data_IF_576264572726
#
_entry.id   IF_576264572726
#
_cell.length_a   1.000
_cell.length_b   1.000
_cell.length_c   1.000
_cell.angle_alpha   90.00
_cell.angle_beta   90.00
_cell.angle_gamma   90.00
#
_symmetry.space_group_name_H-M   'P 1'
#
loop_
_entity.id
_entity.type
_entity.pdbx_description
1 polymer ?
#
# COMPACT_ATOMS: atom_id res chain seq x y z
N UNK A 1 21.28 11.57 -0.07
CA UNK A 1 20.65 11.62 -1.64
C UNK A 1 19.50 11.04 -1.57
N UNK A 2 17.96 11.85 -2.27
CA UNK A 2 17.03 11.25 -2.90
C UNK A 2 17.38 10.38 -3.91
N UNK A 3 16.93 9.02 -3.73
CA UNK A 3 17.17 8.37 -4.96
C UNK A 3 15.94 8.19 -5.80
N UNK A 4 16.07 9.19 -6.76
CA UNK A 4 15.37 9.46 -8.22
C UNK A 4 15.35 8.17 -8.91
N UNK A 5 14.71 7.44 -8.07
CA UNK A 5 14.10 5.70 -8.79
C UNK A 5 12.40 5.96 -9.52
N UNK A 6 12.67 6.15 -10.46
CA UNK A 6 11.28 6.10 -11.12
C UNK A 6 10.76 4.87 -11.21
N UNK A 7 9.94 4.80 -10.00
CA UNK A 7 9.42 3.29 -9.20
C UNK A 7 7.90 3.37 -9.77
N UNK A 8 7.59 1.99 -10.40
CA UNK A 8 6.49 1.87 -10.90
C UNK A 8 5.53 0.91 -9.68
N UNK A 9 4.60 1.43 -8.88
CA UNK A 9 3.94 0.49 -8.22
C UNK A 9 2.39 -0.02 -9.00
N UNK A 10 2.09 -1.43 -8.68
CA UNK A 10 0.85 -1.65 -8.97
C UNK A 10 0.39 -2.69 -8.12
N UNK A 11 -0.68 -1.52 -7.59
CA UNK A 11 -2.03 -2.06 -6.56
C UNK A 11 -3.08 -2.79 -6.79
N UNK A 12 -3.11 -4.13 -6.62
CA UNK A 12 -4.43 -4.64 -6.87
C UNK A 12 -5.27 -5.34 -5.94
N UNK A 13 -6.82 -5.19 -5.76
CA UNK A 13 -7.72 -4.97 -5.24
C UNK A 13 -8.85 -5.85 -5.04
N UNK A 14 -9.77 -6.15 -4.39
CA UNK A 14 -10.43 -7.42 -3.83
C UNK A 14 -11.41 -6.70 -4.40
N UNK A 15 -11.99 -5.43 -4.28
CA UNK A 15 -12.93 -4.54 -4.10
C UNK A 15 -13.60 -3.13 -4.77
N UNK A 16 -13.80 -2.77 -6.17
CA UNK A 16 -13.92 -1.71 -6.76
C UNK A 16 -14.09 -0.17 -5.60
N UNK A 17 -14.80 -0.71 -4.60
CA UNK A 17 -14.81 0.54 -3.48
C UNK A 17 -13.06 0.70 -2.94
N UNK A 18 -12.38 0.02 -2.65
CA UNK A 18 -11.22 -0.27 -2.21
C UNK A 18 -10.20 0.46 -3.30
N UNK A 19 -10.69 0.39 -4.62
CA UNK A 19 -9.91 0.89 -5.94
C UNK A 19 -10.29 2.71 -5.93
N UNK A 20 -11.60 2.69 -5.88
CA UNK A 20 -12.27 3.94 -5.91
C UNK A 20 -11.76 4.56 -4.73
N UNK A 21 -11.40 4.47 -3.84
CA UNK A 21 -10.75 5.15 -2.39
C UNK A 21 -9.60 5.74 -2.73
N UNK A 22 -8.62 4.35 -2.78
CA UNK A 22 -7.07 4.29 -3.39
C UNK A 22 -7.24 5.72 -4.46
N UNK A 23 -7.78 5.48 -5.90
CA UNK A 23 -7.79 6.51 -6.39
C UNK A 23 -8.28 7.92 -6.53
N UNK A 24 -9.14 7.95 -5.57
CA UNK A 24 -8.99 9.49 -4.88
C UNK A 24 -8.29 9.56 -4.03
N UNK A 25 -7.41 9.29 -3.42
CA UNK A 25 -6.06 9.66 -2.31
C UNK A 25 -5.19 9.97 -3.15
N UNK A 26 -4.84 9.16 -4.75
CA UNK A 26 -3.86 9.58 -5.80
C UNK A 26 -4.09 10.88 -6.11
N UNK A 27 -5.27 10.98 -6.41
CA UNK A 27 -5.79 12.49 -7.27
C UNK A 27 -5.52 13.24 -6.25
N UNK A 28 -5.66 13.28 -5.24
CA UNK A 28 -5.71 14.11 -3.67
C UNK A 28 -4.46 14.60 -3.48
N UNK A 29 -3.03 13.51 -4.15
CA UNK A 29 -1.80 13.83 -3.74
C UNK A 29 -1.45 14.61 -5.09
N UNK A 30 -1.75 14.66 -6.19
CA UNK A 30 -1.43 15.10 -7.54
C UNK A 30 -1.14 13.29 -8.02
N UNK A 31 -0.88 12.40 -8.12
CA UNK A 31 -0.25 11.42 -8.41
C UNK A 31 -1.19 10.99 -9.80
N UNK A 32 -0.77 10.84 -11.21
CA UNK A 32 -1.38 10.31 -11.97
C UNK A 32 -1.13 8.68 -11.98
N UNK A 33 -2.26 8.01 -12.79
CA UNK A 33 -2.33 6.75 -12.69
C UNK A 33 -3.07 6.14 -13.28
N UNK A 34 -2.65 4.71 -13.91
CA UNK A 34 -3.43 3.68 -14.94
C UNK A 34 -4.19 2.92 -14.18
N UNK A 35 -6.27 2.25 -14.87
CA UNK A 35 -6.42 2.03 -14.19
C UNK A 35 -6.88 0.75 -15.24
N UNK A 36 -7.19 -0.49 -14.23
CA UNK A 36 -7.33 -2.10 -15.12
C UNK A 36 -8.79 -2.47 -14.26
N UNK A 37 -10.11 -2.17 -14.93
CA UNK A 37 -10.99 -1.98 -14.40
C UNK A 37 -11.15 -3.95 -14.28
N UNK A 38 -11.00 -4.87 -15.09
CA UNK A 38 -11.22 -6.33 -15.35
C UNK A 38 -10.76 -6.72 -13.89
N UNK A 39 -8.63 -6.19 -14.06
CA UNK A 39 -8.51 -6.81 -12.75
C UNK A 39 -8.31 -6.16 -11.25
N UNK A 40 -8.88 -4.71 -11.09
CA UNK A 40 -9.20 -4.29 -9.88
C UNK A 40 -7.65 -3.51 -9.74
N UNK A 41 -6.51 -3.12 -10.76
CA UNK A 41 -5.54 -3.12 -10.71
C UNK A 41 -5.29 -1.51 -10.76
N UNK A 42 -4.38 -0.79 -10.29
CA UNK A 42 -3.84 0.73 -10.65
C UNK A 42 -2.29 0.42 -10.26
N UNK A 43 -2.31 1.07 -11.24
CA UNK A 43 -0.46 0.99 -11.61
C UNK A 43 -0.36 2.83 -11.49
N UNK A 44 0.79 3.29 -10.69
CA UNK A 44 0.92 4.30 -10.24
C UNK A 44 2.69 4.97 -10.45
N UNK A 45 3.23 5.55 -11.50
CA UNK A 45 4.63 6.10 -11.34
C UNK A 45 5.11 7.34 -10.19
N UNK A 46 5.71 6.81 -9.54
CA UNK A 46 6.41 7.17 -8.22
C UNK A 46 7.69 7.90 -8.50
N UNK A 47 8.09 9.07 -7.93
CA UNK A 47 9.83 9.60 -8.41
C UNK A 47 10.27 9.77 -7.15
N UNK A 48 9.49 9.35 -6.24
CA UNK A 48 10.13 8.75 -4.48
C UNK A 48 9.69 7.77 -4.29
N UNK A 49 10.82 7.23 -3.51
CA UNK A 49 9.95 5.78 -2.57
C UNK A 49 9.53 6.29 -1.51
N UNK A 50 9.40 7.36 -0.82
CA UNK A 50 8.61 7.52 0.13
C UNK A 50 7.04 7.38 -0.62
N UNK A 51 6.79 8.44 -1.61
CA UNK A 51 5.71 8.36 -1.77
C UNK A 51 5.35 6.72 -2.57
N UNK A 52 5.71 5.86 -2.82
CA UNK A 52 5.26 4.56 -2.62
C UNK A 52 5.04 3.55 -1.39
N UNK A 53 6.14 4.17 -0.54
CA UNK A 53 5.53 3.89 0.34
C UNK A 53 4.14 4.07 1.12
N UNK A 54 3.85 5.52 1.03
CA UNK A 54 2.98 5.92 1.12
C UNK A 54 1.77 5.18 0.73
N UNK A 55 1.83 5.46 -0.34
CA UNK A 55 0.97 4.22 -1.48
C UNK A 55 0.59 2.60 -1.31
N UNK A 56 1.87 2.00 -0.92
CA UNK A 56 2.03 0.75 -0.09
C UNK A 56 1.00 0.44 1.01
N UNK A 57 1.00 1.41 2.08
CA UNK A 57 0.74 1.42 3.58
C UNK A 57 -1.27 1.85 3.10
N UNK A 58 -1.45 2.78 2.26
CA UNK A 58 -2.52 2.76 2.05
C UNK A 58 -3.72 2.13 1.53
N UNK A 59 -2.91 1.10 0.41
CA UNK A 59 -3.39 -0.15 -0.33
C UNK A 59 -3.57 -0.79 0.71
N UNK A 60 -2.63 -1.27 1.68
CA UNK A 60 -3.00 -2.30 2.74
C UNK A 60 -3.98 -1.60 3.56
N UNK A 61 -4.42 -0.71 3.98
CA UNK A 61 -5.35 0.00 5.03
C UNK A 61 -6.61 -0.48 4.74
N UNK A 62 -6.88 0.28 3.39
CA UNK A 62 -8.02 -0.58 2.48
C UNK A 62 -8.65 -1.68 2.53
N UNK A 63 -7.31 -2.62 1.74
CA UNK A 63 -7.83 -3.99 1.91
C UNK A 63 -7.64 -5.06 3.54
N UNK A 64 -6.94 -4.26 4.26
CA UNK A 64 -7.65 -4.27 5.53
C UNK A 64 -9.48 -4.10 6.45
N UNK A 65 -9.69 -3.11 5.65
CA UNK A 65 -10.97 -2.50 6.04
C UNK A 65 -11.90 -3.29 5.09
N UNK A 66 -11.69 -3.53 3.66
CA UNK A 66 -12.89 -4.44 3.37
C UNK A 66 -12.77 -5.97 3.54
N UNK A 67 -11.07 -6.88 3.86
CA UNK A 67 -11.22 -7.63 4.45
C UNK A 67 -10.68 -7.61 6.08
N UNK A 68 -11.99 -7.85 7.04
CA UNK A 68 -11.26 -8.40 8.61
C UNK A 68 -10.48 -9.27 8.85
N UNK A 69 -10.69 -10.31 8.11
CA UNK A 69 -9.71 -11.39 8.31
C UNK A 69 -8.20 -11.40 8.13
N UNK A 70 -7.96 -10.40 7.62
CA UNK A 70 -6.26 -9.62 7.23
C UNK A 70 -6.07 -9.04 7.92
N UNK A 71 -6.96 -8.33 9.41
CA UNK A 71 -6.35 -7.75 10.24
C UNK A 71 -6.09 -8.02 11.23
N UNK A 72 -5.54 -9.63 11.53
CA UNK A 72 -5.12 -10.59 12.45
C UNK A 72 -3.88 -10.94 11.80
N UNK A 73 -3.23 -10.52 10.84
CA UNK A 73 -1.68 -11.38 11.07
C UNK A 73 -0.43 -9.56 10.87
N UNK A 74 -0.75 -8.75 11.87
CA UNK A 74 0.64 -8.20 11.89
C UNK A 74 1.10 -9.32 12.67
N UNK A 75 2.27 -10.02 11.84
CA UNK A 75 3.14 -10.37 12.99
C UNK A 75 3.73 -9.61 13.84
N UNK A 76 2.82 -9.40 15.07
CA UNK A 76 3.73 -8.87 16.19
C UNK A 76 5.07 -9.91 15.58
N UNK A 77 6.21 -8.43 15.52
CA UNK A 77 7.36 -8.22 15.65
C UNK A 77 7.80 -8.87 17.08
N UNK A 78 7.87 -10.40 17.63
CA UNK A 78 8.69 -10.56 18.66
C UNK A 78 9.45 -10.06 19.06
N UNK A 79 9.60 -8.42 20.17
CA UNK A 79 10.10 -7.76 20.16
C UNK A 79 11.47 -9.28 20.90
N UNK A 80 12.45 -9.49 20.35
CA UNK A 80 13.42 -10.04 20.31
C UNK A 80 14.36 -9.78 22.01
N UNK A 81 13.48 -9.81 23.16
CA UNK A 81 14.20 -9.61 24.32
C UNK A 81 15.46 -10.91 24.47
N UNK A 82 16.35 -10.93 23.93
CA UNK A 82 17.32 -11.88 24.40
C UNK A 82 17.32 -11.95 26.11
N UNK A 83 17.75 -13.67 26.39
CA UNK A 83 17.88 -13.97 27.38
C UNK A 83 18.37 -13.35 28.47
N UNK A 84 18.15 -13.05 29.56
CA UNK A 84 19.32 -13.08 30.88
C UNK A 84 18.74 -14.31 32.21
N UNK A 85 19.61 -14.88 31.69
CA UNK A 85 19.82 -16.22 32.93
C UNK A 85 20.52 -15.53 34.22
N UNK A 86 19.80 -15.95 35.27
CA UNK A 86 20.75 -15.64 36.77
C UNK A 86 20.29 -16.77 37.02
#
# INVERSE_FOLDING_TARGET
MLAEKNLTGKFKFKSSEAVKEFSKWLVSIGQDFSYKEKDYMVTVKFDFDEDYNAAEAKAYELEKEADPQMSLELEEVEDGATSLSD
#
